data_IF_711069582022
#
_entry.id   IF_711069582022
#
_cell.length_a   1.000
_cell.length_b   1.000
_cell.length_c   1.000
_cell.angle_alpha   90.00
_cell.angle_beta   90.00
_cell.angle_gamma   90.00
#
_symmetry.space_group_name_H-M   'P 1'
#
loop_
_entity.id
_entity.type
_entity.pdbx_description
1 polymer ?
#
# COMPACT_ATOMS: atom_id res chain seq x y z
N UNK A 1 32.07 10.68 -8.44
CA UNK A 1 32.14 10.18 -7.16
C UNK A 1 31.56 11.10 -5.75
N UNK A 2 32.54 12.07 -5.98
CA UNK A 2 32.35 13.68 -4.81
C UNK A 2 30.42 13.68 -5.05
N UNK A 3 29.58 13.59 -6.11
CA UNK A 3 28.39 14.30 -5.82
C UNK A 3 27.60 13.48 -5.23
N UNK A 4 27.30 12.01 -5.23
CA UNK A 4 27.11 10.75 -4.33
C UNK A 4 27.22 10.92 -2.81
N UNK A 5 28.45 10.75 -2.36
CA UNK A 5 28.65 11.45 -1.00
C UNK A 5 28.01 12.30 -0.36
N UNK A 6 27.81 13.37 -1.24
CA UNK A 6 27.16 14.59 -0.37
C UNK A 6 25.77 14.68 -0.41
N UNK A 7 25.38 13.86 -1.68
CA UNK A 7 23.92 13.24 -1.55
C UNK A 7 23.40 12.53 -0.50
N UNK A 8 24.25 11.57 -0.14
CA UNK A 8 23.80 10.56 0.85
C UNK A 8 23.72 11.41 2.44
N UNK A 9 24.88 12.17 2.30
CA UNK A 9 24.91 13.12 3.63
C UNK A 9 23.94 14.18 3.89
N UNK A 10 23.57 14.04 2.93
CA UNK A 10 21.97 15.36 2.40
C UNK A 10 20.60 14.59 3.11
N UNK A 11 21.01 13.40 2.44
CA UNK A 11 19.73 12.38 2.78
C UNK A 11 19.82 11.96 4.67
N UNK A 12 20.71 11.82 4.90
CA UNK A 12 20.72 11.84 6.37
C UNK A 12 20.55 12.66 7.36
N UNK A 13 21.13 13.73 6.84
CA UNK A 13 20.35 15.13 7.42
C UNK A 13 19.53 15.73 7.31
N UNK A 14 18.24 15.08 6.49
CA UNK A 14 16.79 15.42 6.52
C UNK A 14 16.44 14.13 7.02
N UNK A 15 17.08 12.82 7.29
CA UNK A 15 15.98 11.69 8.55
C UNK A 15 16.19 12.54 9.91
N UNK A 16 17.24 13.02 10.19
CA UNK A 16 17.79 14.12 11.36
C UNK A 16 16.68 15.19 11.64
N UNK A 17 16.28 15.57 10.57
CA UNK A 17 15.33 17.01 10.67
C UNK A 17 13.74 16.56 10.81
N UNK A 18 13.36 15.13 9.97
CA UNK A 18 12.21 14.95 9.93
C UNK A 18 11.66 14.23 11.43
N UNK A 19 12.76 13.61 12.31
CA UNK A 19 13.00 12.70 13.29
C UNK A 19 12.39 13.31 14.82
N UNK A 20 13.97 14.88 14.46
CA UNK A 20 14.15 15.46 15.86
C UNK A 20 13.19 16.53 15.95
N UNK A 21 12.70 17.00 14.70
CA UNK A 21 12.12 18.43 14.39
C UNK A 21 10.74 17.97 14.12
N UNK A 22 10.30 18.37 12.53
CA UNK A 22 9.23 18.10 12.24
C UNK A 22 8.10 17.09 12.58
N UNK A 23 8.59 15.96 12.73
CA UNK A 23 7.51 14.80 13.28
C UNK A 23 7.52 15.20 15.10
N UNK A 24 7.82 15.98 15.73
CA UNK A 24 8.26 16.24 17.04
C UNK A 24 7.16 17.59 17.72
N UNK A 25 7.18 18.63 16.74
CA UNK A 25 6.19 19.76 16.47
C UNK A 25 5.01 19.32 15.74
N UNK A 26 5.14 18.35 15.18
CA UNK A 26 3.50 17.53 15.22
C UNK A 26 2.63 16.47 16.34
N UNK A 27 3.86 16.78 17.61
CA UNK A 27 3.20 15.77 19.02
C UNK A 27 3.55 14.51 18.86
N UNK A 28 4.60 13.78 17.54
CA UNK A 28 5.18 12.91 18.08
C UNK A 28 6.69 12.68 18.54
N UNK A 29 6.67 11.84 19.54
CA UNK A 29 8.13 11.64 20.17
C UNK A 29 9.28 11.04 19.63
N UNK A 30 10.37 11.82 19.73
CA UNK A 30 11.87 11.45 19.26
C UNK A 30 11.96 10.14 20.33
N UNK A 31 12.73 8.88 19.07
CA UNK A 31 13.25 7.67 19.55
C UNK A 31 14.24 7.51 18.64
N UNK A 32 15.27 7.55 19.74
CA UNK A 32 16.85 7.64 18.94
C UNK A 32 16.97 6.28 18.34
N UNK A 33 16.21 5.08 18.75
CA UNK A 33 16.10 3.60 18.12
C UNK A 33 15.45 3.74 16.36
N UNK A 34 14.38 4.41 16.44
CA UNK A 34 13.68 4.79 15.07
C UNK A 34 14.66 5.68 13.88
N UNK A 35 14.74 6.51 14.39
CA UNK A 35 15.94 7.34 13.98
C UNK A 35 16.76 6.38 13.02
N UNK A 36 17.82 5.72 14.09
CA UNK A 36 18.66 4.47 13.96
C UNK A 36 18.84 3.61 12.53
N UNK A 37 17.38 3.30 13.16
CA UNK A 37 16.49 1.99 12.23
C UNK A 37 16.48 2.70 10.45
N UNK A 38 15.59 4.26 10.77
CA UNK A 38 15.84 4.89 9.49
C UNK A 38 17.09 4.98 8.77
N UNK A 39 17.97 5.48 9.18
CA UNK A 39 19.34 5.59 8.56
C UNK A 39 20.07 4.33 8.01
N UNK A 40 19.85 3.22 8.55
CA UNK A 40 20.48 1.93 8.31
C UNK A 40 18.87 1.20 6.88
N UNK A 41 18.02 1.56 7.37
CA UNK A 41 16.99 1.53 5.85
C UNK A 41 17.53 2.06 4.75
N UNK A 42 18.30 3.14 5.08
CA UNK A 42 18.02 4.55 3.90
C UNK A 42 19.54 4.06 3.23
N UNK A 43 20.67 3.49 3.94
CA UNK A 43 21.90 3.36 3.31
C UNK A 43 21.80 1.73 2.88
N UNK A 44 20.64 0.73 3.46
CA UNK A 44 20.33 -0.34 2.62
C UNK A 44 19.94 0.33 1.02
N UNK A 45 18.93 0.82 1.11
CA UNK A 45 18.07 1.03 -0.09
C UNK A 45 18.66 1.99 -0.82
N UNK A 46 19.40 2.69 -0.77
CA UNK A 46 20.43 3.70 -1.43
C UNK A 46 21.72 2.51 -1.80
N UNK A 47 22.45 1.64 -1.43
CA UNK A 47 22.99 1.07 -1.91
C UNK A 47 22.88 -0.38 -2.39
N UNK A 48 21.48 -0.48 -3.05
CA UNK A 48 20.69 -1.27 -3.35
C UNK A 48 20.91 -2.79 -2.76
N UNK A 49 20.70 -2.69 -1.49
CA UNK A 49 21.33 -4.19 -1.19
C UNK A 49 19.81 -4.60 -0.56
N UNK A 50 20.33 -5.74 0.55
CA UNK A 50 19.16 -6.39 1.28
C UNK A 50 19.46 -6.40 2.62
N UNK A 51 18.75 -5.90 3.98
CA UNK A 51 18.64 -5.83 5.08
C UNK A 51 17.64 -6.50 5.36
N UNK A 52 17.84 -7.47 6.88
CA UNK A 52 17.22 -7.71 8.01
C UNK A 52 17.05 -7.13 9.34
N UNK A 53 16.33 -6.76 9.20
CA UNK A 53 15.96 -5.55 10.61
C UNK A 53 15.45 -6.08 11.30
N UNK A 54 15.98 -6.65 12.95
CA UNK A 54 15.49 -7.08 13.91
C UNK A 54 14.96 -5.48 14.92
N UNK A 55 13.86 -5.46 14.85
CA UNK A 55 13.21 -4.15 15.77
C UNK A 55 12.11 -4.60 16.38
N UNK A 56 12.33 -4.02 17.92
CA UNK A 56 11.56 -4.15 19.03
C UNK A 56 10.07 -3.35 18.82
N UNK A 57 8.81 -4.07 19.18
CA UNK A 57 7.49 -3.76 19.19
C UNK A 57 7.70 -1.91 19.63
N UNK A 58 7.00 -1.49 19.28
CA UNK A 58 6.78 0.10 19.12
C UNK A 58 7.93 0.99 19.34
N UNK A 59 8.94 0.72 18.83
CA UNK A 59 9.76 1.77 18.15
C UNK A 59 9.82 2.53 17.13
N UNK A 60 8.59 2.35 16.54
CA UNK A 60 7.98 3.24 15.17
C UNK A 60 8.48 3.22 13.78
N UNK A 61 8.99 1.17 13.23
CA UNK A 61 9.24 1.09 12.21
C UNK A 61 8.68 2.16 11.22
N UNK A 62 6.96 1.70 11.21
CA UNK A 62 6.06 2.00 10.11
C UNK A 62 7.21 3.54 9.78
N UNK A 63 7.15 4.77 10.43
CA UNK A 63 7.54 5.79 10.21
C UNK A 63 8.94 5.59 9.43
N UNK A 64 9.74 4.87 10.16
CA UNK A 64 11.23 4.50 9.87
C UNK A 64 10.87 4.07 8.62
N UNK A 65 10.76 3.04 7.51
CA UNK A 65 10.87 2.36 5.87
C UNK A 65 9.90 3.98 5.82
N UNK A 66 9.03 4.24 5.77
CA UNK A 66 8.40 5.24 5.16
C UNK A 66 9.17 6.55 4.59
N UNK A 67 9.64 6.91 5.81
CA UNK A 67 10.75 8.08 5.87
C UNK A 67 12.18 7.88 4.79
N UNK A 68 12.72 6.64 4.87
CA UNK A 68 14.00 6.35 4.23
C UNK A 68 13.00 5.94 2.66
N UNK A 69 12.01 5.40 2.18
CA UNK A 69 11.55 5.66 1.06
C UNK A 69 10.73 6.57 0.56
N UNK A 70 10.74 7.34 0.96
CA UNK A 70 10.46 8.90 0.47
C UNK A 70 11.67 9.72 0.08
N UNK A 71 12.89 9.73 1.11
CA UNK A 71 14.28 9.69 1.05
C UNK A 71 15.09 9.14 -0.59
N UNK A 72 14.55 7.73 -0.39
CA UNK A 72 15.40 7.35 -1.56
C UNK A 72 14.70 7.73 -2.94
N UNK A 73 13.24 7.69 -3.00
CA UNK A 73 12.67 8.45 -4.10
C UNK A 73 13.16 9.51 -4.41
N UNK A 74 13.06 10.34 -3.93
CA UNK A 74 14.10 12.11 -3.50
C UNK A 74 15.48 11.89 -3.60
N UNK A 75 16.61 11.50 -3.65
CA UNK A 75 17.64 11.30 -3.38
C UNK A 75 18.30 10.16 -4.88
N UNK A 76 17.27 9.05 -5.35
CA UNK A 76 17.90 8.17 -6.61
C UNK A 76 17.54 8.69 -7.28
N UNK A 77 16.78 9.70 -8.11
CA UNK A 77 16.41 10.74 -9.10
C UNK A 77 17.82 11.69 -8.88
N UNK A 78 18.39 12.15 -7.94
CA UNK A 78 19.29 13.16 -8.31
C UNK A 78 21.10 12.38 -8.09
N UNK A 79 20.97 10.87 -7.88
CA UNK A 79 22.26 9.97 -8.25
C UNK A 79 22.58 9.48 -9.87
N UNK A 80 21.59 9.77 -10.63
CA UNK A 80 21.46 9.48 -12.15
C UNK A 80 21.09 8.15 -11.93
N UNK A 81 20.94 7.36 -10.87
CA UNK A 81 20.23 5.97 -10.61
C UNK A 81 19.20 5.17 -11.52
N UNK A 82 18.03 6.37 -11.53
CA UNK A 82 16.73 5.83 -12.25
C UNK A 82 16.39 6.93 -12.87
N UNK A 83 15.86 6.65 -14.35
CA UNK A 83 15.19 7.36 -14.87
C UNK A 83 14.33 8.29 -14.25
N UNK A 84 13.83 9.42 -14.27
CA UNK A 84 12.75 10.53 -13.40
C UNK A 84 12.03 10.33 -14.10
N UNK A 85 11.15 9.99 -15.11
CA UNK A 85 10.09 9.11 -15.96
C UNK A 85 9.45 7.80 -15.17
N UNK A 86 10.61 7.08 -14.68
CA UNK A 86 10.27 5.19 -14.62
C UNK A 86 9.89 5.57 -12.88
N UNK A 87 9.32 6.37 -12.43
CA UNK A 87 9.05 6.43 -11.03
C UNK A 87 8.25 5.71 -10.51
N UNK A 88 8.45 4.50 -10.20
CA UNK A 88 8.10 2.79 -10.00
C UNK A 88 7.62 3.11 -8.24
N UNK A 89 6.55 2.21 -7.78
CA UNK A 89 6.20 2.33 -6.31
C UNK A 89 7.34 1.02 -5.94
N UNK A 90 7.32 1.76 -4.52
CA UNK A 90 7.51 1.25 -3.35
C UNK A 90 6.16 -0.25 -3.03
N UNK A 91 6.66 -1.12 -3.13
CA UNK A 91 6.06 -2.41 -2.58
C UNK A 91 6.00 -2.35 -1.07
N UNK A 92 5.06 -2.20 -0.01
CA UNK A 92 4.95 -2.89 1.53
C UNK A 92 3.97 -4.07 1.48
N UNK A 93 4.96 -5.10 2.47
CA UNK A 93 3.96 -6.51 2.38
C UNK A 93 3.85 -6.38 4.09
N UNK A 94 2.77 -6.78 4.42
CA UNK A 94 2.58 -6.96 6.46
C UNK A 94 1.34 -7.84 6.38
N UNK A 95 1.27 -8.85 6.97
CA UNK A 95 0.32 -9.34 7.50
C UNK A 95 -0.49 -8.68 8.15
N UNK A 96 -0.69 -7.37 8.72
CA UNK A 96 -1.40 -6.61 9.58
C UNK A 96 -2.33 -6.03 8.68
N UNK A 97 -3.87 -6.59 8.40
CA UNK A 97 -4.64 -5.67 8.02
C UNK A 97 -4.93 -4.36 8.30
N UNK A 98 -4.89 -4.29 9.87
CA UNK A 98 -5.14 -2.89 10.61
C UNK A 98 -3.78 -2.11 9.89
N UNK A 99 -2.47 -2.13 9.80
CA UNK A 99 -1.56 -1.85 9.60
C UNK A 99 -1.50 -1.08 7.64
N UNK A 100 -2.08 -1.89 7.46
CA UNK A 100 -2.51 -1.92 5.96
C UNK A 100 -3.15 -0.92 5.87
N UNK A 101 -4.78 -0.61 6.47
CA UNK A 101 -5.36 0.15 6.61
C UNK A 101 -4.52 1.74 6.85
N UNK A 102 -4.22 1.69 8.06
CA UNK A 102 -3.46 2.63 8.98
C UNK A 102 -2.26 3.30 7.99
N UNK A 103 -1.82 3.14 7.10
CA UNK A 103 -0.62 3.21 6.18
C UNK A 103 -1.25 4.28 4.96
N UNK A 104 -2.43 3.86 4.83
CA UNK A 104 -3.23 4.76 3.57
C UNK A 104 -4.00 5.97 4.28
N UNK A 105 -4.77 5.55 5.84
CA UNK A 105 -5.75 6.36 6.01
C UNK A 105 -5.34 7.45 7.12
N UNK A 106 -3.43 7.02 8.08
CA UNK A 106 -2.92 7.73 8.75
C UNK A 106 -1.73 8.08 8.39
N UNK A 107 -1.03 7.36 8.19
CA UNK A 107 0.54 7.51 8.49
C UNK A 107 0.81 8.36 7.01
N UNK A 108 0.42 7.77 6.04
CA UNK A 108 0.70 8.67 4.33
C UNK A 108 0.37 9.90 4.43
N UNK A 109 -0.84 9.93 4.87
CA UNK A 109 -1.51 11.40 4.98
C UNK A 109 -1.03 12.34 5.85
N UNK A 110 -0.29 11.63 6.68
CA UNK A 110 0.19 12.64 7.78
C UNK A 110 1.33 12.77 7.16
N UNK A 111 2.46 12.04 7.05
CA UNK A 111 3.54 12.40 6.37
C UNK A 111 3.63 13.03 5.27
N UNK A 112 2.61 13.05 4.30
CA UNK A 112 2.44 13.85 3.20
C UNK A 112 2.15 15.21 3.59
N UNK A 113 1.44 15.43 4.48
CA UNK A 113 1.15 17.02 5.09
C UNK A 113 2.11 17.95 5.42
N UNK A 114 2.62 17.16 6.32
CA UNK A 114 4.10 17.33 6.92
C UNK A 114 5.33 17.93 6.27
N UNK A 115 5.53 17.08 4.92
CA UNK A 115 6.81 17.00 4.13
C UNK A 115 6.48 18.15 2.84
N UNK A 116 5.02 18.04 2.49
CA UNK A 116 4.96 19.74 1.76
C UNK A 116 4.72 20.48 2.15
N UNK A 117 4.58 20.70 3.59
CA UNK A 117 4.52 22.33 4.29
C UNK A 117 6.07 22.58 4.43
N UNK A 118 6.79 21.29 4.94
CA UNK A 118 8.46 22.03 4.40
C UNK A 118 8.70 22.05 3.46
N UNK A 119 7.83 22.03 2.29
CA UNK A 119 8.25 21.85 0.40
C UNK A 119 9.61 20.87 0.27
N UNK A 120 9.45 19.81 1.33
CA UNK A 120 10.44 17.97 0.99
C UNK A 120 9.98 17.60 -0.23
N UNK A 121 9.11 17.40 -0.35
CA UNK A 121 8.18 16.82 -1.49
C UNK A 121 7.19 17.83 -2.00
N UNK A 122 6.98 17.90 -3.12
CA UNK A 122 6.39 18.25 -4.26
C UNK A 122 5.03 18.08 -4.84
N UNK A 123 4.27 17.16 -4.40
CA UNK A 123 2.90 15.98 -4.33
C UNK A 123 2.69 15.54 -3.36
N UNK A 124 1.45 15.08 -3.42
CA UNK A 124 1.02 14.49 -2.51
C UNK A 124 1.35 13.08 -2.46
N UNK A 125 2.29 12.26 -1.58
CA UNK A 125 2.18 10.63 -1.30
C UNK A 125 0.91 10.08 -1.71
N UNK A 126 0.73 9.23 -2.57
CA UNK A 126 -0.29 8.55 -2.58
C UNK A 126 -0.04 6.97 -2.78
N UNK A 127 -1.07 6.49 -1.68
CA UNK A 127 -0.63 4.91 -1.48
C UNK A 127 -1.93 3.90 -1.75
N UNK A 128 -2.05 2.69 -2.43
CA UNK A 128 -3.22 1.78 -3.00
C UNK A 128 -2.28 0.48 -2.36
N UNK A 129 -3.93 0.06 -1.23
CA UNK A 129 -3.50 -1.65 -1.22
C UNK A 129 -4.21 -2.35 -1.73
N UNK A 130 -3.55 -3.12 -2.38
CA UNK A 130 -4.03 -4.34 -3.86
C UNK A 130 -3.95 -5.71 -2.44
N UNK A 131 -5.45 -6.10 -2.95
CA UNK A 131 -6.06 -7.46 -2.59
C UNK A 131 -6.64 -8.30 -3.58
N UNK A 132 -6.34 -9.56 -3.53
CA UNK A 132 -7.35 -10.46 -4.45
C UNK A 132 -8.66 -9.74 -4.32
N UNK A 133 -9.35 -10.01 -5.58
CA UNK A 133 -10.88 -10.09 -6.47
C UNK A 133 -11.56 -10.27 -5.25
N UNK A 134 -11.57 -11.20 -4.81
CA UNK A 134 -12.70 -11.94 -3.99
C UNK A 134 -13.01 -10.82 -2.68
N UNK A 135 -12.40 -10.04 -2.54
CA UNK A 135 -12.71 -8.74 -1.07
C UNK A 135 -13.15 -7.93 -1.97
N UNK A 136 -13.29 -7.56 -3.34
CA UNK A 136 -13.94 -5.94 -4.27
C UNK A 136 -15.49 -6.92 -4.46
N UNK A 137 -16.20 -5.63 -4.57
CA UNK A 137 -17.82 -6.05 -5.04
C UNK A 137 -17.92 -6.35 -6.59
N UNK A 138 -18.61 -6.87 -7.48
CA UNK A 138 -19.17 -6.65 -8.61
C UNK A 138 -20.58 -6.03 -8.81
N UNK A 139 -20.46 -5.07 -9.05
CA UNK A 139 -22.03 -4.74 -9.19
C UNK A 139 -23.23 -4.97 -10.02
N UNK A 140 -22.52 -5.61 -10.86
CA UNK A 140 -23.80 -6.71 -11.26
C UNK A 140 -24.18 -7.57 -10.69
N UNK A 141 -23.41 -8.52 -10.32
CA UNK A 141 -23.93 -9.30 -8.91
C UNK A 141 -24.21 -8.96 -7.70
N UNK A 142 -23.44 -7.86 -7.33
CA UNK A 142 -24.06 -7.31 -6.13
C UNK A 142 -25.99 -6.64 -6.42
N UNK A 143 -26.35 -6.10 -7.30
CA UNK A 143 -28.08 -5.90 -7.94
C UNK A 143 -28.44 -7.20 -8.34
N UNK A 144 -28.28 -7.82 -8.58
CA UNK A 144 -28.69 -9.28 -8.59
C UNK A 144 -29.58 -9.77 -7.32
N UNK A 145 -28.33 -9.52 -6.29
CA UNK A 145 -28.26 -10.43 -4.86
C UNK A 145 -29.07 -9.92 -4.42
N UNK A 146 -29.60 -8.32 -4.43
CA UNK A 146 -30.52 -7.26 -4.24
C UNK A 146 -31.65 -7.14 -4.41
N UNK A 147 -31.76 -7.63 -5.78
CA UNK A 147 -33.12 -8.10 -6.56
C UNK A 147 -33.60 -9.67 -5.76
N UNK A 148 -32.56 -10.70 -5.98
CA UNK A 148 -33.36 -11.82 -5.42
C UNK A 148 -33.47 -12.20 -3.41
N UNK A 149 -32.98 -11.05 -2.86
CA UNK A 149 -33.17 -10.85 -1.60
C UNK A 149 -34.72 -9.63 -1.38
N UNK A 150 -35.11 -9.00 -1.96
CA UNK A 150 -36.04 -8.62 -2.02
C UNK A 150 -37.08 -8.67 -1.56
N UNK A 151 -37.63 -10.08 -1.63
CA UNK A 151 -38.92 -10.53 -1.00
C UNK A 151 -38.58 -11.51 0.22
N UNK A 152 -37.27 -11.62 0.15
CA UNK A 152 -36.79 -12.86 1.84
C UNK A 152 -36.87 -11.75 2.83
N UNK A 153 -37.33 -12.73 3.93
CA UNK A 153 -36.99 -12.71 5.41
C UNK A 153 -35.56 -12.50 5.51
N UNK A 154 -34.92 -11.39 5.21
CA UNK A 154 -33.61 -11.69 5.83
C UNK A 154 -33.19 -10.38 7.17
N UNK A 155 -32.18 -10.75 8.02
CA UNK A 155 -32.29 -9.72 9.33
C UNK A 155 -31.71 -8.64 8.50
N UNK A 156 -32.49 -7.50 9.00
CA UNK A 156 -32.18 -6.16 8.31
C UNK A 156 -30.47 -5.71 8.37
N UNK A 157 -29.96 -6.03 9.39
CA UNK A 157 -28.50 -5.62 9.42
C UNK A 157 -27.87 -6.08 8.04
N UNK A 158 -28.12 -7.42 7.71
CA UNK A 158 -27.25 -8.46 6.38
C UNK A 158 -28.11 -7.74 5.05
N UNK A 159 -29.18 -7.34 5.15
CA UNK A 159 -29.86 -6.38 3.61
C UNK A 159 -28.78 -4.89 3.62
N UNK A 160 -29.02 -4.15 5.03
CA UNK A 160 -28.41 -2.90 5.04
C UNK A 160 -26.34 -3.03 4.76
N UNK A 161 -26.01 -4.02 5.10
CA UNK A 161 -24.71 -4.68 4.89
C UNK A 161 -24.63 -4.85 3.20
N UNK A 162 -25.60 -5.37 2.30
CA UNK A 162 -25.55 -5.27 1.04
C UNK A 162 -25.67 -4.43 0.67
N UNK A 163 -26.51 -3.39 0.85
CA UNK A 163 -27.11 -1.97 0.53
C UNK A 163 -25.83 -1.14 0.43
N UNK A 164 -25.07 -1.29 1.53
CA UNK A 164 -23.68 -0.51 1.90
C UNK A 164 -22.96 -0.76 0.68
N UNK A 165 -22.58 -1.80 0.02
CA UNK A 165 -21.94 -2.20 -0.91
C UNK A 165 -22.21 -1.48 -2.15
N UNK A 166 -23.24 -0.90 -2.25
CA UNK A 166 -23.14 0.23 -2.85
C UNK A 166 -22.52 1.41 -3.13
N UNK A 167 -22.27 2.07 -2.17
CA UNK A 167 -21.07 2.65 -1.93
C UNK A 167 -19.72 2.50 -1.50
N UNK A 168 -19.61 1.28 -0.97
CA UNK A 168 -18.16 0.55 -1.00
C UNK A 168 -18.02 -0.87 -1.47
N UNK A 169 -17.08 -0.58 -2.50
CA UNK A 169 -16.64 -1.69 -3.45
C UNK A 169 -15.66 -2.63 -2.57
N UNK A 170 -14.68 -1.79 -1.47
CA UNK A 170 -14.01 -3.31 -0.73
C UNK A 170 -14.93 -3.89 0.67
N UNK A 171 -15.18 -4.71 0.50
CA UNK A 171 -16.48 -5.85 1.36
C UNK A 171 -15.36 -5.61 2.82
N UNK A 172 -14.49 -5.42 2.60
CA UNK A 172 -13.64 -5.80 3.92
C UNK A 172 -13.94 -3.99 5.06
N UNK A 173 -14.47 -3.38 4.06
CA UNK A 173 -15.13 -1.95 4.75
C UNK A 173 -16.01 -2.25 5.72
N UNK A 174 -16.97 -3.49 5.87
CA UNK A 174 -18.48 -3.77 5.59
C UNK A 174 -18.81 -4.56 6.66
N UNK A 175 -19.39 -4.20 7.38
CA UNK A 175 -19.75 -5.10 8.59
C UNK A 175 -20.78 -6.20 8.36
N UNK A 176 -21.03 -7.21 9.35
CA UNK A 176 -22.18 -8.05 9.10
C UNK A 176 -22.33 -8.36 7.48
N UNK A 177 -21.56 -8.40 6.57
CA UNK A 177 -21.69 -9.01 5.47
C UNK A 177 -21.33 -10.49 5.78
N UNK A 178 -22.17 -11.54 5.22
CA UNK A 178 -22.12 -12.73 5.74
C UNK A 178 -21.08 -13.02 4.38
N UNK A 179 -20.55 -14.43 5.02
CA UNK A 179 -19.43 -15.16 4.15
C UNK A 179 -20.24 -15.79 2.57
N UNK A 180 -21.45 -16.01 3.05
CA UNK A 180 -22.39 -16.55 1.91
C UNK A 180 -22.76 -15.34 0.83
N UNK A 181 -23.37 -13.90 1.24
CA UNK A 181 -23.19 -12.69 0.37
C UNK A 181 -21.73 -12.50 -0.44
N UNK A 182 -20.91 -12.04 0.69
CA UNK A 182 -19.40 -11.95 -0.04
C UNK A 182 -18.98 -12.83 -1.01
N UNK A 183 -19.25 -14.18 -1.06
CA UNK A 183 -18.93 -14.95 -2.59
C UNK A 183 -20.25 -14.73 -3.43
N UNK A 184 -21.25 -14.59 -3.79
CA UNK A 184 -22.24 -14.53 -4.31
C UNK A 184 -21.84 -12.79 -4.98
N UNK A 185 -21.55 -11.87 -4.43
CA UNK A 185 -21.21 -10.62 -4.79
C UNK A 185 -19.54 -10.13 -5.30
N UNK A 186 -19.03 -10.94 -5.01
CA UNK A 186 -17.67 -10.99 -5.10
C UNK A 186 -17.00 -10.69 -6.48
N UNK A 187 -16.13 -9.90 -6.82
CA UNK A 187 -15.48 -9.81 -8.48
C UNK A 187 -15.16 -11.42 -8.72
N UNK A 188 -15.80 -11.86 -10.17
CA UNK A 188 -15.74 -13.57 -10.37
C UNK A 188 -14.10 -13.44 -10.51
N UNK A 189 -13.45 -14.50 -10.15
CA UNK A 189 -12.33 -15.28 -10.93
C UNK A 189 -12.24 -14.41 -12.67
N UNK A 190 -13.17 -15.18 -13.48
CA UNK A 190 -13.01 -14.75 -14.64
C UNK A 190 -14.29 -14.11 -14.97
N UNK A 191 -14.17 -12.70 -15.68
CA UNK A 191 -14.79 -11.89 -16.17
C UNK A 191 -15.22 -11.70 -16.86
N UNK A 192 -16.50 -12.22 -17.87
CA UNK A 192 -17.11 -12.31 -19.07
C UNK A 192 -16.36 -10.96 -20.00
N UNK A 193 -16.21 -11.51 -21.43
CA UNK A 193 -15.43 -10.29 -22.14
C UNK A 193 -16.67 -9.45 -22.32
N UNK A 194 -18.01 -9.79 -22.59
CA UNK A 194 -19.29 -8.40 -22.61
C UNK A 194 -19.65 -8.18 -21.51
N UNK A 195 -19.15 -7.67 -20.33
CA UNK A 195 -19.93 -7.07 -18.88
C UNK A 195 -20.40 -6.37 -19.51
N UNK A 196 -21.92 -6.23 -19.35
CA UNK A 196 -22.77 -4.96 -18.79
C UNK A 196 -22.06 -3.92 -18.34
N UNK A 197 -21.58 -4.07 -17.25
CA UNK A 197 -20.78 -2.88 -16.55
C UNK A 197 -19.21 -2.48 -16.88
N UNK A 198 -18.81 -3.33 -17.57
CA UNK A 198 -17.48 -2.78 -17.82
C UNK A 198 -16.97 -1.30 -17.65
N UNK A 199 -17.88 -0.74 -18.30
CA UNK A 199 -17.47 0.77 -18.85
C UNK A 199 -17.38 1.54 -16.81
N UNK A 200 -18.46 1.06 -16.00
CA UNK A 200 -18.37 1.85 -15.29
C UNK A 200 -17.63 0.66 -13.99
N UNK A 201 -17.37 0.10 -14.30
CA UNK A 201 -16.52 -1.10 -13.31
C UNK A 201 -15.86 -0.55 -12.59
N UNK A 202 -16.19 -0.12 -10.77
CA UNK A 202 -15.48 0.02 -10.29
C UNK A 202 -13.93 -0.50 -9.31
N UNK A 203 -14.61 -2.26 -9.71
CA UNK A 203 -13.15 -2.84 -9.70
C UNK A 203 -11.92 -3.04 -10.89
N UNK A 204 -12.39 -2.48 -12.11
CA UNK A 204 -11.58 -1.92 -12.68
C UNK A 204 -10.78 0.02 -13.09
N UNK A 205 -11.40 0.32 -12.26
CA UNK A 205 -11.19 1.83 -11.60
C UNK A 205 -10.05 1.81 -10.61
N UNK A 206 -10.08 0.77 -9.83
CA UNK A 206 -9.26 0.59 -9.03
C UNK A 206 -8.06 0.32 -9.05
N UNK A 207 -8.36 -0.73 -10.35
CA UNK A 207 -7.14 -1.24 -10.97
C UNK A 207 -6.08 -0.46 -11.48
N UNK A 208 -7.09 0.89 -11.97
CA UNK A 208 -6.33 1.79 -13.33
C UNK A 208 -5.28 2.55 -12.54
N UNK A 209 -6.43 2.73 -11.15
CA UNK A 209 -5.85 3.96 -10.33
C UNK A 209 -3.98 3.44 -9.31
N UNK A 210 -4.49 1.77 -9.12
CA UNK A 210 -2.93 1.15 -8.64
C UNK A 210 -1.81 1.29 -9.95
N UNK A 211 -2.20 1.59 -10.98
CA UNK A 211 -0.82 1.65 -12.28
C UNK A 211 -0.56 3.04 -12.32
N UNK A 212 -1.20 4.22 -11.93
CA UNK A 212 -0.91 5.37 -12.04
C UNK A 212 0.27 5.80 -11.22
N UNK A 213 0.68 6.64 -12.49
CA UNK A 213 2.61 6.91 -11.66
C UNK A 213 2.91 7.60 -10.61
N UNK A 214 1.79 8.57 -10.55
CA UNK A 214 1.67 9.09 -9.12
C UNK A 214 1.91 8.03 -7.73
N UNK A 215 1.36 7.07 -7.67
CA UNK A 215 1.21 5.68 -6.64
C UNK A 215 2.84 6.10 -6.36
N UNK A 216 3.16 6.00 -4.81
CA UNK A 216 4.10 6.37 -4.12
C UNK A 216 4.39 4.68 -3.79
N UNK A 217 2.88 4.16 -3.18
CA UNK A 217 3.27 2.63 -2.32
C UNK A 217 2.30 2.08 -2.67
N UNK A 218 2.86 0.60 -3.22
CA UNK A 218 1.09 -0.28 -3.18
C UNK A 218 1.75 -0.86 -2.12
N UNK A 219 0.61 -1.52 -0.79
CA UNK A 219 0.47 -1.90 0.30
C UNK A 219 -0.34 -3.51 -0.11
N UNK A 220 0.14 -4.64 0.36
CA UNK A 220 -0.33 -5.81 0.37
C UNK A 220 0.07 -7.09 1.14
N UNK A 221 -0.49 -7.96 1.39
CA UNK A 221 -0.11 -8.45 2.13
C UNK A 221 0.81 -9.99 1.60
N UNK A 222 0.83 -10.68 2.45
CA UNK A 222 2.27 -11.56 2.00
C UNK A 222 1.71 -12.50 1.04
N UNK A 223 0.32 -13.37 1.64
CA UNK A 223 0.22 -13.81 0.25
C UNK A 223 -0.45 -13.51 -0.98
N UNK A 224 -0.61 -12.35 -0.93
CA UNK A 224 -0.38 -11.49 -2.65
C UNK A 224 0.74 -10.97 -3.00
N UNK A 225 1.74 -10.91 -2.29
CA UNK A 225 3.42 -10.72 -2.39
C UNK A 225 3.71 -11.88 -3.23
N UNK A 226 3.64 -12.99 -2.16
CA UNK A 226 3.97 -14.63 -3.11
C UNK A 226 3.11 -14.72 -4.22
N UNK A 227 1.76 -14.38 -4.53
CA UNK A 227 0.53 -15.26 -5.72
C UNK A 227 1.77 -13.77 -6.76
N UNK A 228 2.24 -12.60 -6.93
CA UNK A 228 2.92 -11.86 -7.26
C UNK A 228 4.23 -12.56 -7.76
N UNK A 229 5.24 -12.91 -6.57
CA UNK A 229 5.66 -13.07 -7.47
C UNK A 229 6.28 -14.62 -8.05
N UNK A 230 5.28 -15.47 -7.83
CA UNK A 230 4.48 -16.84 -8.56
C UNK A 230 4.04 -16.71 -10.10
N UNK A 231 3.40 -15.52 -9.98
CA UNK A 231 2.82 -14.89 -11.41
C UNK A 231 4.08 -14.51 -12.39
N UNK A 232 5.16 -14.40 -11.38
CA UNK A 232 6.53 -13.22 -12.36
C UNK A 232 7.35 -14.68 -12.65
N UNK A 233 7.23 -15.73 -11.50
CA UNK A 233 8.37 -16.61 -11.98
C UNK A 233 7.65 -17.92 -13.18
N UNK A 234 6.33 -18.45 -12.86
CA UNK A 234 5.80 -18.65 -14.50
C UNK A 234 5.60 -18.18 -15.65
N UNK A 235 5.76 -16.56 -15.56
CA UNK A 235 5.97 -15.50 -17.25
C UNK A 235 4.66 -15.07 -17.45
N UNK A 236 3.50 -15.74 -15.89
CA UNK A 236 1.91 -15.14 -16.11
C UNK A 236 2.03 -13.29 -15.72
N UNK A 237 1.08 -12.99 -16.05
CA UNK A 237 0.74 -11.32 -15.10
C UNK A 237 1.34 -11.09 -14.51
N UNK A 238 2.29 -9.73 -14.02
CA UNK A 238 1.88 -9.66 -12.54
C UNK A 238 0.75 -9.15 -12.29
N UNK A 239 1.07 -9.28 -10.91
CA UNK A 239 -0.47 -8.86 -9.91
C UNK A 239 0.10 -7.38 -9.26
N UNK A 240 1.37 -7.16 -9.59
CA UNK A 240 1.61 -5.67 -8.94
C UNK A 240 2.09 -4.98 -9.86
N UNK A 241 2.67 -4.09 -10.20
CA UNK A 241 2.97 -2.81 -11.08
C UNK A 241 5.13 -3.60 -10.41
N UNK A 242 5.10 -3.22 -11.60
CA UNK A 242 7.03 -3.07 -11.36
C UNK A 242 7.46 -2.06 -10.28
N UNK A 243 8.50 -3.00 -9.43
CA UNK A 243 8.79 -2.38 -8.03
C UNK A 243 9.99 -2.52 -8.10
N UNK A 244 11.35 -1.62 -7.68
CA UNK A 244 12.60 -2.21 -7.05
C UNK A 244 13.01 -2.13 -5.30
N UNK A 245 11.86 -1.52 -4.70
CA UNK A 245 11.83 -1.70 -3.17
C UNK A 245 10.79 -1.91 -3.16
N UNK A 246 10.98 -3.32 -1.94
CA UNK A 246 10.08 -4.28 -1.27
C UNK A 246 10.54 -3.82 -0.13
N UNK A 247 9.30 -3.94 0.95
CA UNK A 247 9.66 -3.68 2.36
C UNK A 247 8.86 -5.13 2.80
N UNK A 248 9.20 -5.87 3.84
CA UNK A 248 8.60 -7.31 4.23
C UNK A 248 8.32 -7.05 5.78
N UNK A 249 7.29 -6.10 6.27
CA UNK A 249 7.16 -5.92 7.44
C UNK A 249 6.72 -7.25 8.25
N UNK A 250 6.70 -7.63 9.45
CA UNK A 250 6.44 -9.10 10.13
C UNK A 250 7.03 -9.98 9.21
N UNK A 251 8.17 -9.80 8.56
CA UNK A 251 8.98 -10.83 7.94
C UNK A 251 8.85 -12.57 7.96
N UNK A 252 8.67 -12.69 9.16
CA UNK A 252 8.82 -13.70 10.17
C UNK A 252 7.68 -14.62 10.30
N UNK A 253 6.70 -13.96 9.39
CA UNK A 253 5.20 -14.61 8.95
C UNK A 253 5.03 -14.47 7.85
N UNK A 254 6.14 -14.19 6.59
CA UNK A 254 5.89 -14.94 5.50
C UNK A 254 6.31 -16.30 5.08
N UNK A 255 6.65 -17.15 5.76
CA UNK A 255 6.76 -18.76 5.70
C UNK A 255 5.35 -19.43 5.78
N UNK A 256 4.47 -18.66 6.73
CA UNK A 256 2.36 -18.62 7.06
C UNK A 256 2.33 -18.69 5.72
N UNK A 257 2.28 -17.86 5.12
CA UNK A 257 1.69 -17.48 3.96
C UNK A 257 1.98 -18.31 2.30
N UNK A 258 3.50 -18.63 2.46
CA UNK A 258 3.84 -19.79 1.80
C UNK A 258 2.97 -21.51 1.45
#
# INVERSE_FOLDING_TARGET
MFYKVEYQKRAHQEVEKIFRVLLPEQGLAVREEQIRLCHEMLDTLLGERIALCDAGVGIGKTYAYLVACVLLRKYSMLTGRGNPLEQRPVVVSTSSIALQKAIVTEYIPFLSRVLLEQGMIQSPLRAVVRKGKEHFVCDNRLEQRIEAIRHKQKNAAQKEALLSLRKHYDMDTVKDLSGFDRRLVCVPKFCPRECPGRQMCRYQRYLEEAKKQDVFILICNHNYLLADAYHRAEGYKPLLSDYRTLIVDEAHKLPEAA
#
